data_IF_594587735438
#
_entry.id   IF_594587735438
#
_cell.length_a   1.000
_cell.length_b   1.000
_cell.length_c   1.000
_cell.angle_alpha   90.00
_cell.angle_beta   90.00
_cell.angle_gamma   90.00
#
_symmetry.space_group_name_H-M   'P 1'
#
loop_
_entity.id
_entity.type
_entity.pdbx_description
1 polymer ?
#
# COMPACT_ATOMS: atom_id res chain seq x y z
N UNK A 1 -34.51 -17.22 -1.42
CA UNK A 1 -35.47 -16.41 -2.42
C UNK A 1 -35.99 -15.25 -1.96
N UNK A 2 -34.87 -13.95 -2.03
CA UNK A 2 -35.68 -12.63 -1.86
C UNK A 2 -34.48 -11.72 -2.60
N UNK A 3 -34.33 -11.57 -3.53
CA UNK A 3 -33.72 -10.37 -4.75
C UNK A 3 -34.66 -9.26 -4.58
N UNK A 4 -33.94 -8.24 -4.08
CA UNK A 4 -34.88 -6.87 -4.32
C UNK A 4 -33.59 -6.11 -5.13
N UNK A 5 -34.26 -6.03 -6.34
CA UNK A 5 -33.67 -4.98 -7.36
C UNK A 5 -34.35 -3.27 -7.22
N UNK A 6 -33.84 -2.69 -6.90
CA UNK A 6 -34.15 -1.12 -7.00
C UNK A 6 -33.48 -0.68 -7.96
N UNK A 7 -34.13 -0.43 -9.22
CA UNK A 7 -33.45 -0.10 -10.47
C UNK A 7 -33.88 1.51 -10.47
N UNK A 8 -33.40 2.99 -9.94
CA UNK A 8 -33.83 4.21 -10.99
C UNK A 8 -33.64 4.29 -12.37
N UNK A 9 -34.43 4.95 -12.84
CA UNK A 9 -34.50 4.93 -14.09
C UNK A 9 -34.27 6.27 -14.62
N UNK A 10 -33.98 6.30 -15.71
CA UNK A 10 -33.73 7.57 -16.54
C UNK A 10 -34.68 8.57 -16.71
N UNK A 11 -34.05 9.98 -17.14
CA UNK A 11 -34.97 11.17 -17.50
C UNK A 11 -33.58 12.01 -17.83
N UNK A 12 -34.05 11.70 -19.34
CA UNK A 12 -33.31 12.66 -20.07
C UNK A 12 -33.90 14.04 -20.26
N UNK A 13 -33.03 15.48 -20.21
CA UNK A 13 -33.99 16.66 -20.17
C UNK A 13 -32.20 17.43 -20.87
N UNK A 14 -32.22 17.48 -21.85
CA UNK A 14 -31.39 18.68 -23.00
C UNK A 14 -31.97 19.92 -22.80
N UNK A 15 -30.97 20.60 -22.45
CA UNK A 15 -30.73 22.00 -22.51
C UNK A 15 -29.23 23.01 -22.93
N UNK A 16 -29.57 22.68 -24.60
CA UNK A 16 -28.04 23.28 -25.46
C UNK A 16 -28.05 24.77 -24.64
N UNK A 17 -26.67 24.69 -24.43
CA UNK A 17 -25.66 25.90 -24.92
C UNK A 17 -24.58 25.95 -25.77
N UNK A 18 -24.30 26.07 -26.69
CA UNK A 18 -22.92 26.16 -27.54
C UNK A 18 -22.97 27.73 -27.09
N UNK A 19 -21.12 27.81 -27.07
CA UNK A 19 -20.57 28.93 -27.12
C UNK A 19 -19.09 28.20 -27.63
N UNK A 20 -18.68 28.16 -28.81
CA UNK A 20 -17.34 28.60 -29.78
C UNK A 20 -16.12 28.69 -29.61
N UNK A 21 -16.17 27.66 -30.97
CA UNK A 21 -14.47 27.50 -31.12
C UNK A 21 -14.25 28.36 -31.65
N UNK A 22 -12.73 28.58 -30.73
CA UNK A 22 -11.68 29.29 -31.53
C UNK A 22 -10.34 28.50 -32.51
N UNK A 23 -10.53 29.15 -33.35
CA UNK A 23 -9.98 28.30 -34.42
C UNK A 23 -8.27 28.23 -34.60
N UNK A 24 -7.49 27.53 -34.79
CA UNK A 24 -6.08 27.40 -35.52
C UNK A 24 -5.08 28.50 -35.62
N UNK A 25 -3.70 28.20 -34.61
CA UNK A 25 -2.32 28.41 -35.42
C UNK A 25 -1.30 27.31 -34.42
N UNK A 26 -0.61 26.43 -34.93
CA UNK A 26 0.30 26.10 -36.47
C UNK A 26 1.20 25.55 -36.05
N UNK A 27 1.57 24.74 -37.24
CA UNK A 27 2.53 23.72 -36.80
C UNK A 27 4.25 24.15 -36.69
N UNK A 28 5.01 23.79 -35.68
CA UNK A 28 6.55 23.93 -36.15
C UNK A 28 6.72 22.17 -35.93
N UNK A 29 7.19 21.41 -36.99
CA UNK A 29 8.53 20.62 -36.64
C UNK A 29 9.45 20.34 -35.99
N UNK A 30 10.11 19.12 -35.14
CA UNK A 30 11.37 18.95 -34.66
C UNK A 30 12.40 19.67 -33.99
N UNK A 31 12.80 18.62 -32.92
CA UNK A 31 14.11 18.62 -32.59
C UNK A 31 14.49 18.62 -31.68
N UNK A 32 14.84 17.22 -30.59
CA UNK A 32 15.84 17.22 -29.83
C UNK A 32 17.66 16.94 -30.29
N UNK A 33 18.47 17.35 -29.46
CA UNK A 33 18.47 17.86 -28.15
C UNK A 33 19.31 19.21 -27.54
N UNK A 34 19.76 18.82 -26.48
CA UNK A 34 20.79 19.44 -25.72
C UNK A 34 21.72 20.26 -25.66
N UNK A 35 21.62 21.15 -24.22
CA UNK A 35 23.09 21.81 -23.55
C UNK A 35 22.90 23.58 -24.05
N UNK A 36 22.56 24.46 -23.00
CA UNK A 36 23.86 24.57 -21.82
C UNK A 36 23.24 25.37 -20.36
N UNK A 37 24.22 24.75 -19.12
CA UNK A 37 24.04 25.40 -18.34
C UNK A 37 24.56 26.42 -17.84
N UNK A 38 23.77 27.18 -16.51
CA UNK A 38 24.65 27.80 -15.78
C UNK A 38 24.69 26.82 -14.80
N UNK A 39 25.66 25.70 -14.11
CA UNK A 39 26.03 25.42 -13.06
C UNK A 39 25.82 26.00 -11.96
N UNK A 40 25.44 25.50 -10.52
CA UNK A 40 25.29 25.73 -9.34
C UNK A 40 24.31 26.33 -8.41
N UNK A 41 22.94 25.97 -8.33
CA UNK A 41 22.33 26.49 -7.28
C UNK A 41 21.10 25.25 -6.91
N UNK A 42 20.83 23.93 -7.97
CA UNK A 42 19.95 22.84 -7.48
C UNK A 42 20.22 22.00 -7.08
N UNK A 43 21.28 21.75 -6.97
CA UNK A 43 22.05 20.75 -6.18
C UNK A 43 22.69 20.28 -4.94
N UNK A 44 22.35 21.51 -3.77
CA UNK A 44 22.13 21.51 -2.64
C UNK A 44 20.95 21.28 -1.87
N UNK A 45 20.02 21.21 -2.64
CA UNK A 45 18.32 20.99 -1.48
C UNK A 45 18.20 19.12 -1.90
N UNK A 46 19.26 18.74 -2.69
CA UNK A 46 18.85 16.85 -2.48
C UNK A 46 19.97 16.25 -1.70
N UNK A 47 20.88 17.17 -1.38
CA UNK A 47 22.04 16.63 0.01
C UNK A 47 21.46 16.86 1.19
N UNK A 48 20.34 17.88 1.42
CA UNK A 48 19.96 18.29 2.99
C UNK A 48 19.13 16.95 3.04
N UNK A 49 18.82 15.56 2.42
CA UNK A 49 17.30 14.91 2.62
C UNK A 49 18.68 13.62 2.97
N UNK A 50 20.18 13.95 2.92
CA UNK A 50 20.84 12.73 3.13
C UNK A 50 21.91 13.01 4.54
N UNK A 51 20.59 13.20 5.93
CA UNK A 51 20.71 13.39 6.57
C UNK A 51 21.12 11.81 7.34
N UNK A 52 22.19 11.47 7.35
CA UNK A 52 23.13 10.26 7.84
C UNK A 52 22.61 8.91 7.80
N UNK A 53 23.30 7.89 7.82
CA UNK A 53 22.73 6.51 8.03
C UNK A 53 21.92 6.07 9.24
N UNK A 54 20.50 6.94 10.04
CA UNK A 54 20.34 7.04 10.83
C UNK A 54 18.65 6.74 10.99
N UNK A 55 18.21 5.79 11.05
CA UNK A 55 17.08 5.49 11.73
C UNK A 55 15.41 6.48 10.85
N UNK A 56 15.28 5.83 9.59
CA UNK A 56 13.80 6.49 9.83
C UNK A 56 12.87 7.25 10.83
N UNK A 57 12.24 8.13 10.29
CA UNK A 57 11.67 8.85 11.20
C UNK A 57 10.74 7.87 11.86
N UNK A 58 10.48 8.10 13.51
CA UNK A 58 9.41 7.18 14.31
C UNK A 58 8.09 6.98 13.50
N UNK A 59 7.14 7.47 12.24
CA UNK A 59 5.69 7.11 11.86
C UNK A 59 6.38 6.44 10.58
N UNK A 60 7.06 6.93 10.03
CA UNK A 60 7.91 5.93 8.91
C UNK A 60 8.44 4.46 8.98
N UNK A 61 9.07 4.18 10.59
CA UNK A 61 9.44 3.14 10.44
C UNK A 61 8.32 1.84 11.24
N UNK A 62 7.25 2.92 11.78
CA UNK A 62 6.42 2.02 11.59
C UNK A 62 5.41 1.15 10.72
N UNK A 63 5.25 1.97 9.59
CA UNK A 63 4.14 1.43 8.26
C UNK A 63 5.79 0.51 7.63
N UNK A 64 6.87 1.03 7.54
CA UNK A 64 7.89 -0.18 6.87
C UNK A 64 8.27 -1.38 7.81
N UNK A 65 8.03 -1.40 8.93
CA UNK A 65 7.69 -2.72 9.79
C UNK A 65 6.80 -3.36 9.08
N UNK A 66 5.38 -2.65 9.55
CA UNK A 66 4.54 -3.01 8.70
C UNK A 66 4.52 -4.09 7.37
N UNK A 67 4.61 -2.98 6.58
CA UNK A 67 5.11 -3.61 5.48
C UNK A 67 6.09 -4.75 4.75
N UNK A 68 6.79 -4.66 5.46
CA UNK A 68 8.34 -6.18 5.99
C UNK A 68 7.03 -7.37 6.29
N UNK A 69 6.17 -6.88 7.60
CA UNK A 69 5.75 -8.14 8.05
C UNK A 69 4.86 -8.72 6.97
N UNK A 70 3.63 -7.91 6.35
CA UNK A 70 2.79 -8.61 5.37
C UNK A 70 3.74 -9.05 4.40
N UNK A 71 4.87 -8.35 3.47
CA UNK A 71 5.77 -8.69 2.38
C UNK A 71 6.46 -10.47 3.27
N UNK A 72 6.62 -10.32 4.26
CA UNK A 72 6.77 -12.29 4.82
C UNK A 72 6.09 -12.99 5.03
N UNK A 73 4.76 -12.87 5.50
CA UNK A 73 3.58 -13.71 5.30
C UNK A 73 3.04 -14.27 3.87
N UNK A 74 3.04 -12.92 3.08
CA UNK A 74 2.46 -12.77 1.89
C UNK A 74 3.91 -14.20 0.95
N UNK A 75 5.24 -14.18 1.20
CA UNK A 75 6.21 -15.10 0.67
C UNK A 75 5.58 -16.66 1.11
N UNK A 76 5.31 -16.55 2.08
CA UNK A 76 4.87 -17.79 2.89
C UNK A 76 2.89 -18.29 2.40
N UNK A 77 2.52 -17.32 1.70
CA UNK A 77 1.00 -18.00 1.78
C UNK A 77 1.14 -18.74 -0.22
N UNK A 78 0.95 -19.62 0.25
CA UNK A 78 0.41 -20.64 -1.19
C UNK A 78 -0.48 -20.30 -2.38
N UNK A 79 -0.54 -20.27 -3.44
CA UNK A 79 -1.31 -20.16 -4.93
C UNK A 79 -2.18 -18.61 -4.46
N UNK A 80 -1.36 -17.72 -4.21
CA UNK A 80 -1.64 -15.94 -3.98
C UNK A 80 -2.73 -15.91 -4.82
N UNK A 81 -2.71 -16.23 -6.06
CA UNK A 81 -3.72 -16.06 -7.43
C UNK A 81 -5.08 -16.76 -6.98
N UNK A 82 -5.00 -17.77 -6.34
CA UNK A 82 -6.06 -17.84 -6.09
C UNK A 82 -7.12 -17.67 -5.19
N UNK A 83 -6.43 -16.15 -4.29
CA UNK A 83 -6.68 -15.20 -3.27
C UNK A 83 -7.17 -13.77 -3.58
N UNK A 84 -6.43 -13.73 -5.13
CA UNK A 84 -6.63 -12.36 -5.81
C UNK A 84 -8.12 -11.74 -5.82
N UNK A 85 -8.34 -10.82 -5.21
CA UNK A 85 -9.46 -9.60 -4.89
C UNK A 85 -10.02 -10.07 -3.37
N UNK A 86 -9.59 -11.26 -2.84
CA UNK A 86 -9.80 -11.41 -1.48
C UNK A 86 -9.18 -10.69 -0.33
N UNK A 87 -9.32 -10.22 1.04
CA UNK A 87 -8.93 -9.95 2.03
C UNK A 87 -8.79 -10.73 3.42
N UNK A 88 -8.12 -10.63 3.73
CA UNK A 88 -8.29 -11.48 5.41
C UNK A 88 -7.82 -10.11 6.48
N UNK A 89 -8.37 -9.80 7.54
CA UNK A 89 -8.24 -8.78 8.68
C UNK A 89 -7.62 -10.35 9.53
N UNK A 90 -6.80 -10.12 10.15
CA UNK A 90 -5.70 -11.22 11.68
C UNK A 90 -5.49 -9.76 12.61
N UNK A 91 -5.64 -9.89 14.13
CA UNK A 91 -5.38 -9.77 15.11
C UNK A 91 -3.80 -10.23 15.15
N UNK A 92 -2.96 -9.75 15.56
CA UNK A 92 -1.60 -10.76 15.95
C UNK A 92 -1.17 -9.50 17.16
N UNK A 93 -0.28 -10.91 17.86
CA UNK A 93 0.38 -10.23 19.22
C UNK A 93 1.84 -10.93 18.89
N UNK A 94 2.39 -9.67 19.15
CA UNK A 94 4.00 -10.14 18.62
C UNK A 94 5.06 -9.76 20.24
N UNK A 95 6.09 -10.77 20.39
CA UNK A 95 7.18 -10.94 21.20
C UNK A 95 7.70 -9.51 20.92
N UNK A 96 8.95 -9.03 22.15
CA UNK A 96 9.82 -7.80 21.62
C UNK A 96 11.29 -8.65 20.38
N UNK A 97 10.90 -9.57 20.25
CA UNK A 97 11.82 -10.78 19.54
C UNK A 97 11.44 -10.73 18.25
N UNK A 98 10.31 -10.19 18.25
CA UNK A 98 9.78 -11.01 17.17
C UNK A 98 8.89 -12.13 16.93
N UNK A 99 8.87 -12.64 17.72
CA UNK A 99 7.93 -14.11 17.58
C UNK A 99 6.91 -13.71 17.63
N UNK A 100 5.71 -14.72 17.38
CA UNK A 100 4.14 -14.91 17.38
C UNK A 100 3.87 -15.21 18.42
N UNK A 101 3.15 -14.54 19.15
CA UNK A 101 2.71 -15.32 20.84
C UNK A 101 1.40 -15.66 20.26
N UNK A 102 0.45 -14.97 19.52
CA UNK A 102 -1.06 -14.80 19.35
C UNK A 102 -1.49 -14.33 18.22
N UNK A 103 -2.36 -15.35 17.26
CA UNK A 103 -2.77 -14.70 16.11
C UNK A 103 -4.40 -15.22 16.12
N UNK A 104 -5.74 -14.36 15.47
CA UNK A 104 -7.05 -14.70 15.61
C UNK A 104 -7.19 -14.30 14.19
N UNK A 105 -8.21 -14.39 13.31
CA UNK A 105 -8.86 -14.19 12.45
C UNK A 105 -9.92 -13.49 12.78
N UNK A 106 -9.67 -11.65 12.19
CA UNK A 106 -10.92 -11.01 12.60
C UNK A 106 -12.22 -10.67 11.95
N UNK A 107 -11.72 -10.71 10.55
CA UNK A 107 -13.14 -10.92 9.26
C UNK A 107 -12.35 -11.20 8.10
N UNK A 108 -12.99 -11.48 7.08
CA UNK A 108 -12.58 -11.62 5.33
C UNK A 108 -13.04 -13.42 5.16
N UNK A 109 -12.20 -13.37 4.20
CA UNK A 109 -12.56 -15.12 3.33
C UNK A 109 -11.53 -16.11 4.01
N UNK A 110 -12.46 -17.01 5.01
CA UNK A 110 -12.31 -18.28 5.56
C UNK A 110 -10.93 -18.82 5.08
N UNK A 111 -11.32 -19.22 3.77
CA UNK A 111 -9.89 -20.23 3.23
C UNK A 111 -8.50 -19.06 3.04
N UNK A 112 -8.47 -18.42 3.31
CA UNK A 112 -7.35 -16.83 2.56
C UNK A 112 -7.14 -16.67 4.21
N UNK A 113 -8.04 -16.46 5.46
CA UNK A 113 -7.62 -16.25 6.85
C UNK A 113 -7.26 -17.42 7.29
N UNK A 114 -7.36 -18.76 6.85
CA UNK A 114 -6.43 -19.63 7.95
C UNK A 114 -5.54 -19.81 6.94
N UNK A 115 -5.19 -19.67 5.49
CA UNK A 115 -4.02 -19.95 4.54
C UNK A 115 -2.74 -18.82 5.14
N UNK A 116 -3.39 -17.84 5.37
CA UNK A 116 -2.94 -16.50 6.11
C UNK A 116 -2.04 -17.06 7.53
N UNK A 117 -3.25 -17.27 8.39
CA UNK A 117 -2.56 -18.04 9.70
C UNK A 117 -1.54 -19.03 9.71
N UNK A 118 -1.52 -19.81 8.83
CA UNK A 118 -0.76 -20.79 8.34
C UNK A 118 0.79 -20.04 8.13
N UNK A 119 0.50 -19.04 7.27
CA UNK A 119 1.72 -18.74 6.93
C UNK A 119 2.56 -17.80 7.89
N UNK A 120 1.58 -17.22 8.62
CA UNK A 120 2.41 -16.27 9.78
C UNK A 120 3.05 -17.24 10.63
N UNK A 121 2.05 -18.07 11.09
CA UNK A 121 3.06 -19.06 11.92
C UNK A 121 4.13 -20.20 11.55
N UNK A 122 4.39 -20.01 10.32
CA UNK A 122 5.39 -20.63 9.78
C UNK A 122 7.29 -18.97 9.26
N UNK A 123 6.29 -18.23 9.04
CA UNK A 123 6.92 -17.15 8.79
C UNK A 123 8.07 -16.77 9.73
N UNK A 124 8.96 -16.15 9.42
CA UNK A 124 10.34 -15.69 10.55
C UNK A 124 10.09 -14.24 9.99
N UNK A 125 8.99 -13.67 11.67
CA UNK A 125 9.06 -12.00 11.19
C UNK A 125 10.00 -11.56 11.68
N UNK A 126 10.06 -10.42 10.93
CA UNK A 126 11.99 -9.34 11.63
C UNK A 126 11.87 -9.48 12.82
N UNK A 127 12.76 -8.85 13.45
CA UNK A 127 12.22 -7.92 15.14
C UNK A 127 12.64 -6.47 14.64
N UNK A 128 11.54 -6.01 16.08
CA UNK A 128 11.30 -4.79 15.72
C UNK A 128 12.91 -3.91 15.84
N UNK A 129 12.73 -2.55 15.41
CA UNK A 129 14.13 -2.00 14.89
C UNK A 129 14.49 -1.44 16.54
N UNK A 130 13.22 -0.95 16.88
CA UNK A 130 13.25 -0.06 18.34
C UNK A 130 11.63 -0.74 19.16
N UNK A 131 11.94 -0.10 20.31
CA UNK A 131 10.64 -0.03 21.47
C UNK A 131 9.67 0.33 21.27
N UNK A 132 9.51 1.72 20.50
CA UNK A 132 8.96 2.52 20.25
C UNK A 132 8.09 1.95 19.25
N UNK A 133 8.54 1.30 18.18
CA UNK A 133 7.78 0.26 17.07
C UNK A 133 7.40 -1.06 17.63
N UNK A 134 7.99 -1.98 18.44
CA UNK A 134 7.40 -2.51 19.01
C UNK A 134 6.16 -2.32 19.92
N UNK A 135 6.36 -1.55 20.81
CA UNK A 135 5.00 -1.05 21.79
C UNK A 135 3.81 -0.26 20.67
N UNK A 136 4.07 -0.20 19.54
CA UNK A 136 2.90 0.45 18.22
C UNK A 136 2.61 -1.16 17.78
N UNK A 137 2.70 -1.91 17.77
CA UNK A 137 3.05 -2.96 16.68
C UNK A 137 2.55 -4.56 17.63
N UNK A 138 2.75 -4.29 18.83
CA UNK A 138 2.95 -5.71 19.87
C UNK A 138 1.29 -6.26 19.92
N UNK A 139 0.30 -5.84 19.71
CA UNK A 139 -0.98 -5.78 19.14
C UNK A 139 -1.70 -4.91 18.64
N UNK A 140 -1.47 -5.73 17.10
CA UNK A 140 -1.93 -4.97 15.66
C UNK A 140 -3.14 -5.83 14.80
N UNK A 141 -3.72 -5.34 14.24
CA UNK A 141 -4.20 -5.33 13.58
C UNK A 141 -4.13 -5.65 11.77
N UNK A 142 -3.58 -6.53 11.45
CA UNK A 142 -3.10 -6.64 10.10
C UNK A 142 -4.37 -7.00 8.85
N UNK A 143 -4.48 -6.52 7.80
CA UNK A 143 -4.79 -6.93 6.73
C UNK A 143 -3.75 -6.97 5.24
N UNK A 144 -4.61 -8.51 5.36
CA UNK A 144 -3.98 -9.14 3.70
C UNK A 144 -4.66 -9.04 3.16
N UNK A 145 -3.74 -8.61 1.67
CA UNK A 145 -4.42 -8.45 0.71
C UNK A 145 -3.31 -9.21 -0.23
N UNK A 146 -3.67 -10.74 -0.89
CA UNK A 146 -2.99 -11.29 -1.74
C UNK A 146 -2.96 -10.67 -3.47
N UNK A 147 -1.77 -10.37 -3.54
CA UNK A 147 -1.74 -9.68 -5.40
C UNK A 147 -1.56 -10.39 -6.06
#
# INVERSE_FOLDING_TARGET
MKRTHSGYKTGVATVLAAMTALALTGCAKSTAPSQTDPVNKEVDDLFTNLGDPKKPAPGKEKEHYIAQLQAAIQSHLKDAEAYSGKRCTLSIKLAPDGMLISIRAEQGEPELCQAAIKAIANARLPKPPTAAVYEAVKSSTLEFRPQ
#
